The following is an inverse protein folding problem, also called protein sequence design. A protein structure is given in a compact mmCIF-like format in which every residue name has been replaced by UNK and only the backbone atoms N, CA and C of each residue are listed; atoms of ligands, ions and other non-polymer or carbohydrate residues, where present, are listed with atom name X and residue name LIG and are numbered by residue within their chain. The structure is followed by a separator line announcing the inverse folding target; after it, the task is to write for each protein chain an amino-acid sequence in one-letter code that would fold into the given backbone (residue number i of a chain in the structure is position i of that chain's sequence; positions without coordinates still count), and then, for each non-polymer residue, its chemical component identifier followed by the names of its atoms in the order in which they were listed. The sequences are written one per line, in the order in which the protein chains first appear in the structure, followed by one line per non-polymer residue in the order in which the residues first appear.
data_IF_888094659617
#
_entry.id   IF_888094659617
#
_cell.length_a   1.000
_cell.length_b   1.000
_cell.length_c   1.000
_cell.angle_alpha   90.00
_cell.angle_beta   90.00
_cell.angle_gamma   90.00
#
_symmetry.space_group_name_H-M   'P 1'
#
loop_
_entity.id
_entity.type
_entity.pdbx_description
1 polymer ?
#
# COMPACT_ATOMS: atom_id res chain seq x y z
N UNK A 1 17.97 4.53 -12.08
CA UNK A 1 17.66 4.40 -10.16
C UNK A 1 17.10 3.19 -10.42
N UNK A 2 17.20 2.22 -9.94
CA UNK A 2 16.00 1.01 -9.46
C UNK A 2 15.87 0.41 -8.55
N UNK A 3 14.45 1.19 -7.89
CA UNK A 3 13.95 1.08 -6.56
C UNK A 3 12.71 0.42 -6.84
N UNK A 4 11.89 -0.09 -5.88
CA UNK A 4 10.71 -0.64 -5.81
C UNK A 4 10.09 0.32 -5.07
N UNK A 5 8.25 0.39 -4.87
CA UNK A 5 7.18 1.52 -4.00
C UNK A 5 7.26 1.02 -2.73
N UNK A 6 7.33 -0.78 -2.86
CA UNK A 6 6.72 -1.37 -1.61
C UNK A 6 7.59 -2.68 -1.78
N UNK A 7 8.23 -3.10 -0.09
CA UNK A 7 8.95 -4.50 0.12
C UNK A 7 7.82 -5.12 1.05
N UNK A 8 7.44 -6.53 0.60
CA UNK A 8 6.13 -6.88 1.00
C UNK A 8 7.69 -7.85 2.04
N UNK A 9 6.56 -8.01 3.40
CA UNK A 9 7.85 -8.76 4.47
C UNK A 9 7.31 -9.85 5.05
N UNK A 10 5.63 -10.35 4.32
CA UNK A 10 5.10 -11.32 4.85
C UNK A 10 3.90 -11.41 5.46
N UNK A 11 3.25 -12.27 6.14
CA UNK A 11 1.72 -11.82 6.64
C UNK A 11 1.78 -11.73 8.25
N UNK A 12 0.54 -10.61 8.80
CA UNK A 12 0.32 -11.04 10.10
C UNK A 12 -0.87 -10.96 10.46
N UNK A 13 -1.10 -12.62 11.26
CA UNK A 13 -2.59 -12.87 10.92
C UNK A 13 -3.47 -13.07 9.71
N UNK A 14 -4.59 -12.41 9.74
CA UNK A 14 -5.19 -12.44 8.28
C UNK A 14 -4.41 -10.89 7.22
N UNK A 15 -3.35 -10.29 7.38
CA UNK A 15 -2.88 -9.17 7.12
C UNK A 15 -1.58 -9.48 6.37
N UNK A 16 -1.73 -8.98 5.19
CA UNK A 16 -0.33 -8.90 4.06
C UNK A 16 0.41 -7.80 4.56
N UNK A 17 1.60 -7.96 5.13
CA UNK A 17 2.69 -6.35 5.83
C UNK A 17 3.52 -5.53 4.43
N UNK A 18 3.70 -5.11 4.03
CA UNK A 18 4.46 -3.93 3.47
C UNK A 18 5.07 -2.68 4.12
N UNK A 19 6.42 -2.93 3.85
CA UNK A 19 7.04 -1.34 4.02
C UNK A 19 7.47 -0.43 3.10
N UNK A 20 6.71 0.73 3.02
CA UNK A 20 6.74 1.86 1.60
C UNK A 20 8.25 2.17 1.79
N UNK A 21 8.58 2.44 0.61
CA UNK A 21 9.92 3.09 0.31
C UNK A 21 9.99 4.60 0.38
N UNK A 22 11.18 5.46 0.58
CA UNK A 22 11.43 6.72 -0.52
C UNK A 22 10.31 6.75 -1.73
N UNK A 23 10.20 5.81 -2.70
CA UNK A 23 9.58 6.28 -3.63
C UNK A 23 8.22 5.85 -3.81
N UNK A 24 7.43 5.77 -2.72
CA UNK A 24 6.09 6.39 -3.18
C UNK A 24 5.99 7.58 -2.54
N UNK A 25 6.87 8.62 -2.11
CA UNK A 25 6.88 9.89 -1.48
C UNK A 25 6.19 10.69 -2.75
N UNK A 26 5.48 11.75 -1.91
CA UNK A 26 4.44 12.46 -2.09
C UNK A 26 5.77 14.30 -2.61
N UNK A 27 5.60 14.67 -3.69
CA UNK A 27 5.81 15.90 -3.92
C UNK A 27 5.29 17.21 -3.38
N UNK A 28 3.83 16.93 -2.30
CA UNK A 28 4.13 17.80 -1.86
C UNK A 28 4.40 17.65 0.15
N UNK A 29 4.80 16.49 0.36
CA UNK A 29 5.14 16.30 1.63
C UNK A 29 6.26 14.87 1.28
N UNK A 30 7.59 14.89 1.90
CA UNK A 30 8.32 13.68 1.65
C UNK A 30 8.14 12.34 2.95
N UNK A 31 6.84 13.20 3.74
CA UNK A 31 6.65 12.22 4.56
C UNK A 31 5.36 11.28 4.50
N UNK A 32 5.04 11.97 3.37
CA UNK A 32 3.31 11.71 2.85
C UNK A 32 3.90 10.07 1.81
N UNK A 33 2.82 9.45 1.13
CA UNK A 33 2.64 8.83 0.22
C UNK A 33 1.92 9.58 -1.04
N UNK A 34 2.17 9.30 -2.49
CA UNK A 34 1.16 10.00 -3.61
C UNK A 34 0.37 8.93 -4.01
N UNK A 35 -0.61 9.24 -4.31
CA UNK A 35 -1.72 8.20 -4.17
C UNK A 35 -1.53 7.40 -4.72
N UNK A 36 -0.53 7.14 -5.92
CA UNK A 36 -0.67 5.88 -7.13
C UNK A 36 -0.10 4.58 -6.64
N UNK A 37 0.94 4.83 -5.55
CA UNK A 37 1.78 3.62 -5.06
C UNK A 37 0.45 3.10 -4.34
N UNK A 38 -0.10 3.56 -3.45
CA UNK A 38 -1.19 2.46 -2.47
C UNK A 38 -2.44 2.23 -3.37
N UNK A 39 -2.77 2.52 -4.38
CA UNK A 39 -3.66 2.47 -5.39
C UNK A 39 -3.39 1.08 -6.12
N UNK A 40 -1.60 1.54 -6.87
CA UNK A 40 -0.76 0.01 -7.35
C UNK A 40 -0.65 -1.54 -6.61
N UNK A 41 -0.46 -1.19 -5.39
CA UNK A 41 -0.49 -2.19 -4.02
C UNK A 41 -1.95 -2.89 -4.18
N UNK A 42 -2.83 -2.07 -3.98
CA UNK A 42 -4.75 -2.33 -3.75
C UNK A 42 -4.68 -3.10 -4.92
N UNK A 43 -4.68 -2.73 -6.44
CA UNK A 43 -4.62 -3.48 -7.67
C UNK A 43 -4.36 -4.84 -7.53
N UNK A 44 -2.22 -4.66 -6.89
CA UNK A 44 -1.96 -6.14 -7.19
C UNK A 44 -2.57 -6.86 -5.98
N UNK A 45 -3.00 -6.43 -5.52
CA UNK A 45 -3.43 -6.97 -4.39
C UNK A 45 -4.70 -8.35 -4.51
N UNK A 46 -5.88 -7.13 -5.52
CA UNK A 46 -6.98 -7.75 -5.74
C UNK A 46 -6.85 -9.09 -7.20
N UNK A 47 -6.04 -8.25 -8.23
CA UNK A 47 -5.34 -9.79 -8.74
C UNK A 47 -4.67 -10.80 -8.52
N UNK A 48 -4.12 -10.70 -7.22
CA UNK A 48 -3.65 -11.92 -6.69
C UNK A 48 -4.85 -13.09 -6.49
N UNK A 49 -5.75 -12.04 -5.80
CA UNK A 49 -7.44 -12.89 -5.00
C UNK A 49 -8.08 -13.65 -6.50
N UNK A 50 -7.62 -12.74 -7.41
CA UNK A 50 -8.34 -13.17 -8.92
C UNK A 50 -7.64 -14.41 -9.36
N UNK A 51 -6.14 -14.86 -9.13
CA UNK A 51 -5.11 -15.40 -9.91
C UNK A 51 -5.91 -16.97 -9.89
N UNK A 52 -5.89 -17.49 -11.11
CA UNK A 52 -6.57 -18.50 -11.74
C UNK A 52 -8.07 -18.55 -12.38
N UNK A 53 -8.53 -17.27 -11.89
CA UNK A 53 -9.99 -16.86 -12.43
C UNK A 53 -9.86 -16.42 -14.26
N UNK A 54 -10.78 -16.22 -15.29
CA UNK A 54 -11.28 -15.35 -16.23
C UNK A 54 -11.52 -14.03 -15.54
N UNK A 55 -11.57 -13.81 -14.36
CA UNK A 55 -11.82 -12.59 -13.96
C UNK A 55 -10.97 -11.39 -14.58
N UNK A 56 -10.88 -9.74 -14.52
CA UNK A 56 -10.43 -8.93 -14.67
C UNK A 56 -10.99 -7.48 -14.19
N UNK A 57 -9.65 -6.87 -13.36
CA UNK A 57 -9.89 -5.64 -13.05
C UNK A 57 -11.06 -4.62 -13.70
N UNK A 58 -11.95 -4.49 -13.84
CA UNK A 58 -13.18 -3.31 -14.63
C UNK A 58 -12.38 -1.59 -14.38
N UNK A 59 -12.33 -1.54 -13.10
CA UNK A 59 -12.61 -0.65 -12.25
C UNK A 59 -12.07 -0.79 -10.82
N UNK A 60 -10.90 0.16 -10.63
CA UNK A 60 -10.83 1.01 -8.84
C UNK A 60 -10.73 2.51 -8.66
N UNK A 61 -11.07 2.73 -8.06
CA UNK A 61 -11.71 4.06 -7.47
C UNK A 61 -11.07 3.80 -5.60
N UNK A 62 -10.05 4.89 -5.49
CA UNK A 62 -9.48 4.96 -4.06
C UNK A 62 -10.04 6.32 -3.87
N UNK A 63 -10.51 6.03 -2.64
CA UNK A 63 -10.79 7.54 -2.03
C UNK A 63 -9.67 7.72 -0.40
N UNK A 64 -8.76 8.77 -0.68
CA UNK A 64 -7.99 8.84 0.52
C UNK A 64 -8.26 9.66 1.37
N UNK A 65 -9.16 9.13 2.60
CA UNK A 65 -9.79 10.01 3.41
C UNK A 65 -8.74 10.90 4.21
N UNK A 66 -7.26 10.68 4.49
CA UNK A 66 -6.67 11.52 5.07
C UNK A 66 -4.70 10.97 4.47
N UNK A 67 -4.30 11.91 4.90
CA UNK A 67 -2.29 11.36 4.86
C UNK A 67 -2.09 10.21 4.94
N UNK A 68 -1.84 9.68 4.31
CA UNK A 68 -0.23 7.84 4.08
C UNK A 68 0.87 8.17 4.55
N UNK A 69 1.22 8.48 5.78
CA UNK A 69 2.66 8.64 6.30
C UNK A 69 3.73 7.47 5.37
N UNK A 70 4.69 7.74 4.52
CA UNK A 70 5.90 6.80 4.48
C UNK A 70 6.30 6.02 5.57
N UNK A 71 5.15 4.79 5.94
CA UNK A 71 5.66 3.93 6.78
C UNK A 71 5.44 2.52 6.62
N UNK A 72 5.39 1.71 7.35
CA UNK A 72 4.79 0.29 7.41
C UNK A 72 3.19 0.07 7.11
N UNK A 73 3.18 -0.38 6.65
CA UNK A 73 1.64 -0.73 5.95
C UNK A 73 0.72 -1.94 6.21
N UNK A 74 -0.21 -2.26 6.64
CA UNK A 74 -1.42 -3.80 6.50
C UNK A 74 -2.40 -3.49 5.98
N UNK A 75 -2.79 -3.62 4.83
CA UNK A 75 -3.95 -3.99 3.91
C UNK A 75 -4.80 -4.59 4.79
N UNK A 76 -6.16 -4.43 5.08
CA UNK A 76 -7.36 -4.90 5.08
C UNK A 76 -8.21 -3.95 6.17
N UNK A 77 -9.65 -4.47 6.28
CA UNK A 77 -10.98 -4.16 6.50
C UNK A 77 -10.74 -2.35 7.51
N UNK A 78 -9.74 -1.87 7.99
CA UNK A 78 -9.22 -1.22 9.00
C UNK A 78 -8.31 -0.29 8.82
N UNK A 79 -7.55 0.06 7.46
CA UNK A 79 -6.31 0.12 6.95
C UNK A 79 -5.57 1.69 8.14
N UNK A 80 -4.59 1.41 9.13
CA UNK A 80 -4.30 2.03 9.80
C UNK A 80 -2.58 1.93 9.80
N UNK A 81 -2.24 3.52 9.57
CA UNK A 81 -0.66 3.47 9.30
C UNK A 81 -0.55 4.06 10.59
N UNK A 82 0.18 2.44 10.92
CA UNK A 82 0.52 2.98 12.49
C UNK A 82 2.17 3.14 12.28
N UNK A 83 2.79 4.12 12.08
CA UNK A 83 4.14 5.01 12.36
C UNK A 83 4.22 4.76 13.87
N UNK A 84 5.67 3.45 14.23
CA UNK A 84 5.89 3.61 15.53
C UNK A 84 6.18 4.48 15.88
N UNK A 85 5.33 5.26 16.96
CA UNK A 85 6.16 6.49 17.79
C UNK A 85 7.02 5.83 18.89
N UNK A 86 8.56 5.83 18.59
CA UNK A 86 9.59 5.36 19.65
C UNK A 86 8.67 6.18 20.80
N UNK A 87 8.99 5.25 22.08
CA UNK A 87 9.27 5.46 23.53
C UNK A 87 10.90 5.61 23.57
#
# INVERSE_FOLDING_TARGET
MNGCFYRRLGDDGDYQVFDSTDYTRSNWNPEIQHGSPPLALLTKLIEELSAGSSLRIGRLNLDILGAIPVARCEPGPGWNARGRGSA
#
